data_IF_449260485282
#
_entry.id   IF_449260485282
#
_cell.length_a   1.000
_cell.length_b   1.000
_cell.length_c   1.000
_cell.angle_alpha   90.00
_cell.angle_beta   90.00
_cell.angle_gamma   90.00
#
_symmetry.space_group_name_H-M   'P 1'
#
loop_
_entity.id
_entity.type
_entity.pdbx_description
1 polymer ?
#
# COMPACT_ATOMS: atom_id res chain seq x y z
N UNK A 1 21.96 -23.87 -8.83
CA UNK A 1 20.67 -22.87 -8.63
C UNK A 1 21.52 -21.52 -9.45
N UNK A 2 21.50 -21.13 -10.10
CA UNK A 2 21.95 -20.09 -11.15
C UNK A 2 21.00 -18.84 -10.25
N UNK A 3 21.73 -17.75 -10.70
CA UNK A 3 20.55 -16.40 -10.34
C UNK A 3 19.43 -16.39 -10.84
N UNK A 4 19.42 -16.89 -12.13
CA UNK A 4 17.68 -16.64 -12.55
C UNK A 4 16.42 -17.51 -11.84
N UNK A 5 17.19 -18.97 -11.52
CA UNK A 5 16.30 -19.48 -10.79
C UNK A 5 15.79 -19.27 -8.98
N UNK A 6 16.78 -18.46 -8.59
CA UNK A 6 16.30 -17.59 -7.17
C UNK A 6 15.74 -16.29 -7.40
N UNK A 7 15.93 -15.75 -8.34
CA UNK A 7 14.77 -14.72 -8.57
C UNK A 7 13.35 -15.14 -9.43
N UNK A 8 13.02 -15.91 -9.85
CA UNK A 8 12.08 -16.72 -10.05
C UNK A 8 11.51 -17.00 -8.71
N UNK A 9 11.85 -18.17 -8.19
CA UNK A 9 12.17 -18.52 -6.75
C UNK A 9 11.27 -16.75 -5.43
N UNK A 10 11.90 -15.69 -5.90
CA UNK A 10 11.87 -14.59 -5.22
C UNK A 10 10.81 -13.75 -5.87
N UNK A 11 9.84 -13.89 -6.87
CA UNK A 11 9.16 -13.46 -7.73
C UNK A 11 8.03 -14.57 -7.51
N UNK A 12 7.80 -15.65 -7.20
CA UNK A 12 6.74 -16.42 -6.84
C UNK A 12 6.32 -16.12 -5.08
N UNK A 13 7.79 -16.10 -4.45
CA UNK A 13 7.43 -15.53 -2.99
C UNK A 13 6.59 -14.43 -2.66
N UNK A 14 7.24 -13.53 -3.51
CA UNK A 14 6.84 -11.86 -3.50
C UNK A 14 5.23 -11.86 -3.75
N UNK A 15 4.90 -12.64 -5.25
CA UNK A 15 3.29 -12.68 -5.45
C UNK A 15 2.28 -13.60 -4.25
N UNK A 16 2.96 -14.54 -3.87
CA UNK A 16 2.35 -15.00 -2.96
C UNK A 16 1.77 -14.34 -1.73
N UNK A 17 3.16 -13.39 -1.41
CA UNK A 17 2.85 -12.79 -0.36
C UNK A 17 1.57 -11.65 -0.59
N UNK A 18 1.57 -11.10 -1.31
CA UNK A 18 0.79 -9.63 -2.13
C UNK A 18 -0.32 -10.79 -1.82
N UNK A 19 -0.77 -11.45 -2.78
CA UNK A 19 -1.78 -12.24 -2.78
C UNK A 19 -2.43 -12.44 -1.20
N UNK A 20 -1.60 -13.33 -0.30
CA UNK A 20 -1.88 -12.99 0.82
C UNK A 20 -2.62 -11.72 1.70
N UNK A 21 -1.65 -10.72 1.09
CA UNK A 21 -2.27 -9.64 1.86
C UNK A 21 -3.72 -9.18 1.61
N UNK A 22 -3.47 -9.04 0.33
CA UNK A 22 -4.56 -8.53 -0.53
C UNK A 22 -5.82 -9.12 -0.23
N UNK A 23 -5.91 -10.44 0.13
CA UNK A 23 -7.13 -11.51 0.63
C UNK A 23 -7.18 -11.07 2.16
N UNK A 24 -6.27 -10.87 2.91
CA UNK A 24 -6.11 -10.44 4.39
C UNK A 24 -6.93 -9.65 4.55
N UNK A 25 -6.31 -8.61 3.75
CA UNK A 25 -7.53 -7.35 3.88
C UNK A 25 -8.37 -7.17 2.96
N UNK A 26 -9.26 -7.77 2.33
CA UNK A 26 -10.44 -7.71 1.53
C UNK A 26 -11.30 -8.70 2.67
N UNK A 27 -10.92 -9.51 3.45
CA UNK A 27 -11.76 -10.48 4.87
C UNK A 27 -12.07 -9.13 5.95
N UNK A 28 -10.68 -8.13 6.68
CA UNK A 28 -10.73 -7.86 7.44
C UNK A 28 -11.22 -6.11 7.27
N UNK A 29 -11.36 -5.98 5.93
CA UNK A 29 -11.74 -4.56 6.06
C UNK A 29 -13.30 -4.87 5.37
N UNK A 30 -14.36 -4.02 6.16
CA UNK A 30 -15.38 -3.83 5.94
C UNK A 30 -15.78 -3.35 4.44
N UNK A 31 -14.80 -2.21 4.17
CA UNK A 31 -14.97 -1.23 2.68
C UNK A 31 -14.22 -1.79 1.43
N UNK A 32 -13.56 -2.93 1.51
CA UNK A 32 -13.35 -3.70 -0.01
C UNK A 32 -11.75 -2.82 -0.23
N UNK A 33 -10.71 -2.81 1.04
CA UNK A 33 -9.68 -2.07 0.64
C UNK A 33 -8.30 -2.74 -0.19
N UNK A 34 -8.13 -2.20 -1.07
CA UNK A 34 -6.78 -2.81 -1.78
C UNK A 34 -5.63 -2.15 -1.28
N UNK A 35 -4.61 -3.67 -1.16
CA UNK A 35 -3.29 -3.23 -0.82
C UNK A 35 -3.33 -2.12 -0.74
N UNK A 36 -3.15 -1.66 -2.16
CA UNK A 36 -2.37 0.19 -2.64
C UNK A 36 -2.56 0.51 -1.06
N UNK A 37 -4.09 1.47 -0.89
CA UNK A 37 -5.19 1.36 -0.31
C UNK A 37 -4.49 1.43 1.48
N UNK A 38 -4.67 -0.08 1.41
CA UNK A 38 -3.59 -0.17 2.82
C UNK A 38 -2.36 0.27 2.89
N UNK A 39 -1.14 0.19 2.21
CA UNK A 39 -0.11 0.97 2.37
C UNK A 39 0.07 2.34 2.17
N UNK A 40 -0.99 3.19 1.91
CA UNK A 40 -1.00 4.16 2.02
C UNK A 40 -1.72 4.51 3.19
N UNK A 41 -2.65 3.98 3.99
CA UNK A 41 -2.65 4.23 5.11
C UNK A 41 -1.47 3.80 6.27
N UNK A 42 -0.81 3.23 6.04
CA UNK A 42 0.15 2.79 6.97
C UNK A 42 1.12 3.53 7.12
N UNK A 43 1.71 4.04 5.37
CA UNK A 43 2.87 5.36 5.32
C UNK A 43 2.15 6.73 5.66
N UNK A 44 0.70 7.10 5.98
CA UNK A 44 0.00 7.64 6.65
C UNK A 44 0.02 8.06 7.89
N UNK A 45 -0.20 6.43 8.84
CA UNK A 45 -0.09 6.27 10.11
C UNK A 45 1.21 6.44 10.63
N UNK A 46 2.44 5.96 9.82
CA UNK A 46 3.79 6.40 10.37
C UNK A 46 4.07 7.92 9.87
N UNK A 47 3.38 8.34 9.22
CA UNK A 47 3.99 9.91 9.27
C UNK A 47 3.20 10.57 10.67
N UNK A 48 2.13 10.65 10.52
CA UNK A 48 1.70 11.31 11.73
C UNK A 48 2.42 11.14 13.12
N UNK A 49 2.89 9.86 12.95
CA UNK A 49 3.67 9.44 14.07
C UNK A 49 5.20 9.76 13.95
N UNK A 50 5.44 10.25 13.03
CA UNK A 50 7.11 10.57 12.60
C UNK A 50 7.03 12.08 12.23
N UNK A 51 6.47 12.54 11.67
CA UNK A 51 6.02 13.89 10.63
C UNK A 51 6.94 13.13 9.16
N UNK A 52 6.92 12.34 8.93
CA UNK A 52 7.18 12.35 7.56
C UNK A 52 6.20 13.55 6.63
N UNK A 53 7.29 14.21 6.62
CA UNK A 53 6.74 15.29 5.31
C UNK A 53 6.06 15.14 4.22
N UNK A 54 4.68 15.31 4.12
CA UNK A 54 3.66 14.41 3.04
C UNK A 54 4.20 14.59 1.61
N UNK A 55 5.02 15.02 1.18
CA UNK A 55 6.33 14.90 0.18
C UNK A 55 6.90 13.69 -0.08
N UNK A 56 7.08 12.64 0.67
CA UNK A 56 8.29 11.83 0.66
C UNK A 56 7.12 10.31 -0.06
N UNK A 57 5.87 10.46 0.46
CA UNK A 57 4.69 9.82 0.17
C UNK A 57 5.04 8.86 -1.08
N UNK A 58 4.97 10.07 -1.93
CA UNK A 58 4.80 9.30 -3.54
C UNK A 58 6.32 8.33 -4.05
N UNK A 59 6.93 8.87 -3.71
CA UNK A 59 8.48 8.42 -3.79
C UNK A 59 8.60 7.08 -3.33
N UNK A 60 7.83 6.70 -1.66
CA UNK A 60 7.97 5.58 -1.29
C UNK A 60 6.61 4.38 -1.32
N UNK A 61 5.56 4.89 -2.32
CA UNK A 61 4.82 4.10 -2.69
C UNK A 61 5.00 3.60 -4.69
N UNK A 62 6.15 4.24 -4.48
CA UNK A 62 6.57 4.29 -6.26
C UNK A 62 5.18 4.77 -7.55
N UNK A 63 3.96 5.85 -6.73
CA UNK A 63 2.67 6.11 -7.55
C UNK A 63 3.70 7.69 -7.86
N UNK A 64 2.83 8.22 -8.50
CA UNK A 64 2.88 9.82 -9.19
C UNK A 64 2.07 10.59 -8.14
N UNK A 65 2.38 11.63 -7.66
CA UNK A 65 1.43 12.16 -6.70
C UNK A 65 0.23 12.30 -7.03
N UNK A 66 -0.23 12.59 -8.14
CA UNK A 66 -1.63 12.49 -8.83
C UNK A 66 -2.06 11.14 -8.43
N UNK A 67 -1.81 10.39 -8.23
CA UNK A 67 -2.18 8.88 -7.98
C UNK A 67 -2.45 8.81 -6.63
N UNK A 68 -1.51 9.10 -5.75
CA UNK A 68 -1.47 9.21 -4.34
C UNK A 68 -2.66 10.35 -4.06
N UNK A 69 -3.33 11.65 -4.64
CA UNK A 69 -4.26 12.45 -4.29
C UNK A 69 -5.41 11.85 -4.52
N UNK A 70 -5.79 10.89 -5.44
CA UNK A 70 -6.84 10.66 -6.03
C UNK A 70 -6.97 9.39 -5.03
N UNK A 71 -5.99 8.32 -4.37
CA UNK A 71 -6.11 7.29 -3.39
C UNK A 71 -6.70 7.92 -2.26
N UNK A 72 -5.98 8.98 -2.18
CA UNK A 72 -6.27 9.41 -0.72
C UNK A 72 -7.94 10.36 -0.43
N UNK A 73 -8.12 10.76 -1.68
CA UNK A 73 -9.62 11.29 -1.90
C UNK A 73 -10.79 10.34 -1.77
N UNK A 74 -10.43 9.09 -2.18
CA UNK A 74 -11.03 7.55 -1.87
C UNK A 74 -10.69 7.35 -0.23
N UNK A 75 -9.79 7.44 -0.03
CA UNK A 75 -10.39 7.28 1.64
C UNK A 75 -10.76 8.09 2.22
N UNK A 76 -11.18 9.32 2.28
CA UNK A 76 -11.81 10.15 2.57
C UNK A 76 -12.90 9.66 2.25
N UNK A 77 -13.48 9.72 1.20
CA UNK A 77 -14.71 9.65 0.58
C UNK A 77 -15.41 8.09 1.52
N UNK A 78 -14.51 6.84 1.64
CA UNK A 78 -14.86 5.64 2.76
C UNK A 78 -15.12 6.62 4.40
N UNK A 79 -14.59 7.42 4.62
CA UNK A 79 -14.51 8.13 6.24
C UNK A 79 -13.25 7.46 7.00
N UNK A 80 -12.53 6.87 5.98
CA UNK A 80 -10.84 5.98 7.15
C UNK A 80 -10.22 7.06 7.14
N UNK A 81 -10.50 7.87 6.82
CA UNK A 81 -9.51 9.10 7.01
C UNK A 81 -10.12 10.73 7.00
N UNK A 82 -9.88 11.15 7.70
CA UNK A 82 -9.85 12.83 7.49
C UNK A 82 -8.73 13.84 8.42
N UNK A 83 -8.42 14.86 7.20
CA UNK A 83 -7.88 15.88 7.34
C UNK A 83 -7.95 15.90 8.97
#
# INVERSE_FOLDING_TARGET
MTYLEKWFDFNRRQKEIESLLEETIAQQSEQSLTLKEFYLLYYLDLAQEKSLRQIDLPDKLHLSPSAVSRMVARLEAKKLWST
#
